data_IF_512732821190
#
_entry.id   IF_512732821190
#
_cell.length_a   1.000
_cell.length_b   1.000
_cell.length_c   1.000
_cell.angle_alpha   90.00
_cell.angle_beta   90.00
_cell.angle_gamma   90.00
#
_symmetry.space_group_name_H-M   'P 1'
#
loop_
_entity.id
_entity.type
_entity.pdbx_description
1 polymer ?
#
# COMPACT_ATOMS: atom_id res chain seq x y z
N UNK A 1 11.06 12.17 22.12
CA UNK A 1 11.33 13.80 21.65
C UNK A 1 11.69 14.22 22.87
N UNK A 2 10.87 14.69 24.17
CA UNK A 2 11.08 15.06 25.20
C UNK A 2 12.18 14.79 25.98
N UNK A 3 12.64 13.88 25.59
CA UNK A 3 14.49 13.37 26.38
C UNK A 3 15.14 13.63 25.55
N UNK A 4 15.34 14.18 24.94
CA UNK A 4 16.96 14.68 23.84
C UNK A 4 16.48 15.96 24.14
N UNK A 5 16.24 16.79 24.14
CA UNK A 5 16.13 18.27 24.41
C UNK A 5 15.86 18.65 25.99
N UNK A 6 16.20 17.83 26.83
CA UNK A 6 16.65 18.26 27.98
C UNK A 6 18.23 17.99 28.41
N UNK A 7 19.05 17.71 27.44
CA UNK A 7 20.43 18.12 27.75
C UNK A 7 20.74 19.07 27.51
N UNK A 8 21.40 20.14 28.16
CA UNK A 8 22.29 21.24 27.18
C UNK A 8 23.63 20.91 27.22
N UNK A 9 23.84 20.49 26.08
CA UNK A 9 24.80 20.18 25.28
C UNK A 9 25.47 21.65 24.78
N UNK A 10 26.63 22.00 25.23
CA UNK A 10 27.18 23.37 24.95
C UNK A 10 27.89 22.89 23.20
N UNK A 11 27.34 23.40 22.27
CA UNK A 11 27.40 23.56 20.82
C UNK A 11 28.99 23.67 20.86
N UNK A 12 29.89 22.85 20.19
CA UNK A 12 31.16 22.77 20.07
C UNK A 12 31.37 22.75 18.20
N UNK A 13 32.52 23.23 17.82
CA UNK A 13 33.04 23.28 16.82
C UNK A 13 32.83 21.58 15.72
N UNK A 14 32.48 20.54 16.47
CA UNK A 14 32.05 19.13 15.86
C UNK A 14 30.54 19.31 15.28
N UNK A 15 30.09 19.81 16.50
CA UNK A 15 28.52 19.79 16.21
C UNK A 15 28.32 21.15 14.44
N UNK A 16 28.60 22.44 14.23
CA UNK A 16 29.38 23.10 13.16
C UNK A 16 29.53 22.95 12.33
N UNK A 17 30.57 21.90 12.18
CA UNK A 17 31.14 20.93 10.94
C UNK A 17 30.31 20.06 10.83
N UNK A 18 29.55 19.15 11.87
CA UNK A 18 28.48 18.53 11.08
C UNK A 18 27.08 19.15 10.52
N UNK A 19 26.86 20.08 10.90
CA UNK A 19 25.78 20.92 10.42
C UNK A 19 25.78 21.62 8.84
N UNK A 20 27.05 22.06 8.68
CA UNK A 20 27.71 22.53 7.75
C UNK A 20 27.88 21.47 6.52
N UNK A 21 28.60 20.11 7.20
CA UNK A 21 28.41 19.40 6.01
C UNK A 21 27.02 18.03 5.62
N UNK A 22 26.21 18.19 6.50
CA UNK A 22 24.78 17.75 6.33
C UNK A 22 23.65 19.20 5.34
N UNK A 23 24.31 20.15 5.14
CA UNK A 23 24.01 21.25 4.59
C UNK A 23 24.21 21.39 3.04
N UNK A 24 26.00 20.78 3.08
CA UNK A 24 26.60 20.77 1.99
C UNK A 24 26.22 19.75 1.23
N UNK A 25 25.22 18.29 1.74
CA UNK A 25 25.16 17.24 1.21
C UNK A 25 23.29 17.48 0.92
N UNK A 26 22.98 18.50 1.11
CA UNK A 26 21.20 18.49 1.02
C UNK A 26 21.23 18.77 -0.87
N UNK A 27 20.99 17.71 -0.56
CA UNK A 27 19.83 18.17 -2.25
C UNK A 27 18.53 18.37 -2.49
N UNK A 28 18.70 20.01 -2.61
CA UNK A 28 17.05 20.83 -2.32
C UNK A 28 15.86 20.15 -3.59
N UNK A 29 16.37 18.97 -4.62
CA UNK A 29 15.46 18.77 -5.70
C UNK A 29 15.99 16.94 -5.43
N UNK A 30 14.44 16.47 -4.76
CA UNK A 30 14.43 14.87 -4.42
C UNK A 30 14.80 14.54 -6.05
N UNK A 31 15.84 13.47 -6.39
CA UNK A 31 16.01 12.76 -7.51
C UNK A 31 14.50 11.73 -7.52
N UNK A 32 13.23 11.80 -6.79
CA UNK A 32 12.48 10.77 -6.21
C UNK A 32 11.07 12.15 -6.60
N UNK A 33 11.14 12.94 -6.54
CA UNK A 33 9.95 14.06 -7.27
C UNK A 33 9.37 13.65 -8.57
N UNK A 34 10.24 12.31 -9.14
CA UNK A 34 9.63 12.45 -10.26
C UNK A 34 9.09 10.89 -10.60
N UNK A 35 8.17 10.21 -9.96
CA UNK A 35 7.93 8.97 -9.99
C UNK A 35 7.84 8.77 -11.63
N UNK A 36 8.22 7.48 -11.89
CA UNK A 36 7.97 7.12 -13.24
C UNK A 36 6.50 7.27 -13.82
N UNK A 37 6.07 7.67 -14.89
CA UNK A 37 4.77 7.74 -15.75
C UNK A 37 3.95 6.53 -15.16
N UNK A 38 2.82 6.24 -14.75
CA UNK A 38 2.70 4.89 -14.61
C UNK A 38 0.72 5.22 -14.32
N UNK A 39 0.05 4.23 -15.27
CA UNK A 39 -1.47 3.76 -15.69
C UNK A 39 -1.48 2.50 -15.28
N UNK A 40 -2.88 2.48 -14.51
CA UNK A 40 -3.38 1.32 -14.17
C UNK A 40 -3.42 -0.02 -15.23
N UNK A 41 -3.55 0.15 -16.48
CA UNK A 41 -3.18 -0.94 -17.29
C UNK A 41 -1.82 -1.31 -17.19
N UNK A 42 -0.95 -0.41 -17.12
CA UNK A 42 0.24 -0.85 -17.35
C UNK A 42 0.92 -2.14 -16.23
N UNK A 43 0.11 -2.28 -15.13
CA UNK A 43 0.79 -2.56 -13.84
C UNK A 43 0.22 -4.02 -14.12
N UNK A 44 1.17 -4.96 -13.39
CA UNK A 44 0.89 -6.44 -13.29
C UNK A 44 0.14 -6.45 -12.41
N UNK A 45 -0.87 -7.11 -12.67
CA UNK A 45 -2.03 -7.36 -11.45
C UNK A 45 -1.92 -8.59 -10.99
N UNK A 46 -2.41 -8.61 -9.24
CA UNK A 46 -2.14 -9.77 -8.46
C UNK A 46 -1.81 -9.09 -7.19
N UNK A 47 -1.94 -9.90 -5.89
CA UNK A 47 -1.42 -9.69 -4.64
C UNK A 47 -0.02 -9.61 -4.47
N UNK A 48 -0.21 -8.80 -3.73
CA UNK A 48 1.73 -9.00 -3.37
C UNK A 48 1.91 -9.91 -2.07
N UNK A 49 3.01 -10.18 -1.94
CA UNK A 49 3.49 -11.25 -0.70
C UNK A 49 3.60 -9.91 0.48
N UNK A 50 2.90 -9.99 1.68
CA UNK A 50 3.48 -9.14 3.01
C UNK A 50 4.48 -9.51 3.27
N UNK A 51 4.92 -9.98 2.80
CA UNK A 51 6.42 -10.51 3.95
C UNK A 51 7.79 -10.14 2.52
N UNK A 52 7.61 -10.38 1.35
CA UNK A 52 8.27 -10.42 0.57
C UNK A 52 8.29 -10.11 -1.16
N UNK A 53 7.32 -9.19 -0.82
CA UNK A 53 6.25 -8.60 -2.47
C UNK A 53 6.51 -9.05 -3.37
N UNK A 54 6.52 -10.04 -3.49
CA UNK A 54 6.52 -11.29 -4.67
C UNK A 54 4.99 -11.27 -4.96
N UNK A 55 4.77 -11.32 -6.54
CA UNK A 55 3.23 -11.43 -6.78
C UNK A 55 3.26 -12.95 -7.37
N UNK A 56 4.00 -13.99 -6.80
CA UNK A 56 4.15 -15.21 -7.02
C UNK A 56 3.14 -15.67 -6.01
N UNK A 57 1.85 -16.09 -6.22
CA UNK A 57 1.12 -15.87 -4.69
C UNK A 57 0.24 -16.79 -5.59
N UNK A 58 -1.03 -17.45 -4.20
CA UNK A 58 -1.76 -18.54 -4.89
C UNK A 58 -2.89 -18.35 -3.74
N UNK A 59 -4.04 -18.98 -4.64
CA UNK A 59 -5.23 -19.36 -3.57
C UNK A 59 -5.40 -20.80 -3.15
N UNK A 60 -5.21 -20.96 -1.87
CA UNK A 60 -5.77 -22.62 -1.03
C UNK A 60 -6.66 -22.32 -0.09
N UNK A 61 -7.81 -22.75 -0.02
CA UNK A 61 -8.85 -22.91 0.25
C UNK A 61 -9.14 -20.93 0.94
N UNK A 62 -8.83 -20.62 2.31
CA UNK A 62 -9.17 -19.47 2.53
C UNK A 62 -8.30 -18.65 2.97
N UNK A 63 -6.70 -19.19 2.13
CA UNK A 63 -5.89 -18.42 3.00
C UNK A 63 -4.89 -18.02 0.79
N UNK A 64 -3.89 -17.05 1.47
CA UNK A 64 -3.23 -16.61 0.21
C UNK A 64 -2.05 -17.29 0.75
N UNK A 65 -1.52 -17.89 0.22
CA UNK A 65 -0.07 -18.56 -0.22
C UNK A 65 1.10 -17.84 -1.26
N UNK A 66 2.27 -17.29 -0.66
CA UNK A 66 3.20 -17.00 -1.38
C UNK A 66 4.26 -18.19 -1.24
N UNK A 67 4.44 -18.73 -3.14
CA UNK A 67 5.15 -19.43 -3.94
C UNK A 67 6.88 -19.48 -3.10
N UNK A 68 7.29 -18.32 -3.03
CA UNK A 68 8.59 -18.30 -2.82
C UNK A 68 8.79 -17.84 -1.42
N UNK A 69 8.47 -17.06 -0.58
CA UNK A 69 8.87 -17.50 0.77
C UNK A 69 7.68 -17.97 2.06
N UNK A 70 6.74 -18.99 1.24
CA UNK A 70 6.20 -19.85 2.43
C UNK A 70 4.76 -18.99 3.18
N UNK A 71 4.97 -17.17 3.00
CA UNK A 71 4.33 -16.69 4.04
C UNK A 71 2.83 -16.99 3.48
N UNK A 72 1.85 -17.47 4.17
CA UNK A 72 -0.09 -17.80 4.46
C UNK A 72 -0.35 -16.09 5.11
N UNK A 73 -1.46 -15.87 4.80
CA UNK A 73 -2.25 -15.13 4.92
C UNK A 73 -3.44 -14.83 5.15
N UNK A 74 -4.77 -14.60 5.71
CA UNK A 74 -6.26 -14.92 5.98
C UNK A 74 -6.26 -14.21 4.25
N UNK A 75 -7.01 -14.91 3.32
CA UNK A 75 -7.50 -14.28 1.83
C UNK A 75 -8.12 -12.92 2.11
N UNK A 76 -8.79 -12.17 2.91
CA UNK A 76 -9.77 -11.41 3.59
C UNK A 76 -8.54 -10.36 3.73
N UNK A 77 -7.47 -10.79 4.78
CA UNK A 77 -6.20 -9.81 4.94
C UNK A 77 -5.82 -9.15 3.05
N UNK A 78 -5.46 -10.42 3.02
CA UNK A 78 -4.82 -10.30 1.53
C UNK A 78 -5.68 -9.11 0.44
N UNK A 79 -6.71 -8.82 0.56
CA UNK A 79 -8.03 -8.47 -0.41
C UNK A 79 -8.29 -6.99 0.64
N UNK A 80 -8.17 -7.04 1.30
CA UNK A 80 -7.88 -5.80 2.35
C UNK A 80 -6.83 -4.84 1.98
N UNK A 81 -5.18 -5.84 2.17
CA UNK A 81 -4.10 -5.07 1.94
C UNK A 81 -4.02 -4.34 0.11
N UNK A 82 -4.72 -5.11 -0.24
CA UNK A 82 -4.51 -5.32 -2.49
C UNK A 82 -5.39 -3.35 -2.36
N UNK A 83 -6.76 -3.47 -1.41
CA UNK A 83 -7.10 -2.61 -1.73
C UNK A 83 -6.79 -1.36 -1.17
N UNK A 84 -5.82 -1.30 -0.45
CA UNK A 84 -5.32 -0.12 0.37
C UNK A 84 -3.97 0.29 -0.59
N UNK A 85 -3.40 -1.00 -1.52
CA UNK A 85 -2.71 -0.92 -2.41
C UNK A 85 -3.25 0.20 -3.61
N UNK A 86 -4.32 -0.34 -4.15
CA UNK A 86 -5.30 0.50 -5.06
C UNK A 86 -5.30 1.60 -4.61
N UNK A 87 -5.80 2.27 -3.60
CA UNK A 87 -5.54 3.51 -2.77
C UNK A 87 -4.37 4.25 -2.93
N UNK A 88 -3.62 3.53 -2.43
CA UNK A 88 -1.96 4.43 -2.67
C UNK A 88 -1.38 4.48 -4.14
N UNK A 89 -1.53 4.01 -4.85
CA UNK A 89 -1.18 3.97 -6.49
C UNK A 89 -2.08 4.50 -7.15
N UNK A 90 -3.37 4.88 -6.52
CA UNK A 90 -4.58 5.31 -7.77
C UNK A 90 -5.75 6.11 -6.66
N UNK A 91 -5.19 6.66 -6.03
CA UNK A 91 -5.84 7.73 -4.85
C UNK A 91 -7.56 8.42 -5.28
N UNK A 92 -7.42 8.81 -6.64
CA UNK A 92 -8.56 9.53 -7.31
C UNK A 92 -9.60 8.16 -8.04
N UNK A 93 -9.27 7.05 -7.96
CA UNK A 93 -9.81 5.69 -8.55
C UNK A 93 -11.18 5.64 -7.36
N UNK A 94 -12.58 5.23 -7.91
CA UNK A 94 -13.52 4.62 -6.53
C UNK A 94 -13.32 3.20 -6.71
N UNK A 95 -13.23 2.73 -5.26
CA UNK A 95 -13.33 1.55 -5.34
C UNK A 95 -14.56 0.53 -5.25
N UNK A 96 -14.47 -0.34 -6.32
CA UNK A 96 -15.53 -0.86 -6.66
C UNK A 96 -15.03 -2.49 -6.96
N UNK A 97 -15.98 -3.32 -6.22
CA UNK A 97 -15.91 -5.07 -6.15
C UNK A 97 -15.41 -5.44 -7.82
N UNK A 98 -15.75 -4.92 -9.04
CA UNK A 98 -14.99 -5.24 -10.48
C UNK A 98 -13.30 -4.74 -10.02
N UNK A 99 -13.51 -3.33 -9.95
CA UNK A 99 -12.14 -3.28 -9.34
C UNK A 99 -10.74 -4.05 -8.97
N UNK A 100 -11.21 -4.07 -7.68
CA UNK A 100 -10.68 -5.01 -6.72
C UNK A 100 -10.38 -6.34 -7.05
N UNK A 101 -11.32 -6.88 -8.07
CA UNK A 101 -11.34 -8.42 -8.88
C UNK A 101 -10.24 -8.35 -9.69
N UNK A 102 -10.26 -7.55 -10.66
CA UNK A 102 -9.47 -7.01 -11.47
C UNK A 102 -8.25 -7.09 -11.35
N UNK A 103 -7.93 -6.15 -10.43
CA UNK A 103 -6.79 -5.87 -9.32
C UNK A 103 -6.09 -7.28 -8.52
N UNK A 104 -7.21 -8.14 -8.38
CA UNK A 104 -6.67 -9.25 -7.10
C UNK A 104 -6.27 -10.71 -8.53
N UNK A 105 -7.13 -10.66 -9.52
CA UNK A 105 -6.99 -11.70 -10.55
C UNK A 105 -7.10 -13.63 -9.52
N UNK A 106 -6.59 -13.76 -8.59
CA UNK A 106 -6.60 -14.78 -7.94
C UNK A 106 -7.62 -15.23 -7.71
N UNK A 107 -8.54 -14.66 -6.86
CA UNK A 107 -9.76 -15.21 -6.44
C UNK A 107 -11.01 -15.06 -7.38
N UNK A 108 -11.46 -16.29 -8.00
CA UNK A 108 -12.50 -16.80 -8.90
C UNK A 108 -14.08 -16.15 -8.27
N UNK A 109 -14.24 -15.64 -6.88
CA UNK A 109 -15.51 -15.54 -6.54
C UNK A 109 -15.30 -14.20 -6.34
N UNK A 110 -16.47 -13.02 -7.19
CA UNK A 110 -16.37 -11.84 -7.19
C UNK A 110 -17.28 -11.85 -5.49
N UNK A 111 -17.87 -12.61 -5.19
CA UNK A 111 -18.55 -13.11 -4.09
C UNK A 111 -18.07 -12.46 -2.82
N UNK A 112 -16.90 -12.92 -2.55
CA UNK A 112 -15.72 -13.27 -1.38
C UNK A 112 -15.48 -12.10 -1.61
N UNK A 113 -14.93 -11.39 -2.23
CA UNK A 113 -14.73 -9.41 -2.73
C UNK A 113 -15.53 -8.59 -2.06
N UNK A 114 -16.81 -8.93 -2.93
CA UNK A 114 -18.09 -8.03 -2.23
C UNK A 114 -18.04 -8.11 -0.60
N UNK A 115 -18.53 -9.58 -0.03
CA UNK A 115 -17.84 -9.80 1.21
C UNK A 115 -17.43 -8.89 2.06
N UNK A 116 -16.01 -8.99 1.91
CA UNK A 116 -14.71 -8.44 2.30
C UNK A 116 -15.09 -6.72 2.54
N UNK A 117 -15.44 -6.48 1.47
CA UNK A 117 -15.56 -4.70 1.19
C UNK A 117 -17.13 -4.24 2.40
N UNK A 118 -18.14 -5.08 1.56
CA UNK A 118 -19.19 -4.91 2.97
C UNK A 118 -18.74 -4.68 3.94
N UNK A 119 -18.42 -5.73 4.85
CA UNK A 119 -17.87 -6.30 6.15
C UNK A 119 -16.97 -4.76 6.57
N UNK A 120 -15.94 -3.98 5.82
CA UNK A 120 -14.76 -3.59 6.48
C UNK A 120 -15.27 -2.01 6.14
N UNK A 121 -15.89 -1.52 4.70
CA UNK A 121 -15.97 -0.41 4.23
C UNK A 121 -17.87 0.45 4.17
N UNK A 122 -17.57 1.16 4.16
CA UNK A 122 -19.17 1.74 3.88
C UNK A 122 -19.57 1.89 2.24
N UNK A 123 -20.77 1.35 1.88
CA UNK A 123 -20.81 1.77 0.01
C UNK A 123 -21.55 2.92 0.48
N UNK A 124 -21.26 3.43 -1.10
CA UNK A 124 -21.53 4.95 -0.85
C UNK A 124 -22.30 4.50 -2.58
N UNK A 125 -23.27 5.38 -2.88
CA UNK A 125 -23.98 5.24 -4.08
C UNK A 125 -25.04 4.36 -3.91
N UNK A 126 -25.78 4.43 -5.26
CA UNK A 126 -27.25 3.62 -5.66
C UNK A 126 -26.69 2.91 -6.70
N UNK A 127 -27.19 0.90 -6.15
CA UNK A 127 -27.45 0.37 -7.67
C UNK A 127 -25.99 0.31 -7.98
N UNK A 128 -26.23 0.64 -9.17
CA UNK A 128 -24.91 0.47 -10.43
C UNK A 128 -23.76 1.44 -10.23
N UNK A 129 -23.87 2.35 -9.86
CA UNK A 129 -22.65 3.56 -9.45
C UNK A 129 -22.08 3.24 -8.01
N UNK A 130 -22.59 2.37 -7.20
CA UNK A 130 -21.99 1.87 -5.94
C UNK A 130 -20.61 1.86 -6.01
N UNK A 131 -19.79 2.41 -4.75
CA UNK A 131 -18.36 2.21 -4.52
C UNK A 131 -18.12 2.30 -3.24
N UNK A 132 -17.13 2.00 -2.87
CA UNK A 132 -16.70 1.47 -0.80
C UNK A 132 -15.79 2.73 -0.44
N UNK A 133 -16.07 3.37 0.49
CA UNK A 133 -14.91 4.26 1.20
C UNK A 133 -15.14 3.96 2.32
N UNK A 134 -13.90 4.47 3.27
CA UNK A 134 -13.33 3.98 4.86
C UNK A 134 -14.63 4.65 5.32
N UNK A 135 -14.80 3.52 6.73
CA UNK A 135 -15.52 3.54 7.43
C UNK A 135 -15.45 4.77 8.22
#
# INVERSE_FOLDING_TARGET
MKKLNMRPSRLNGAHKKLADHLVSMHQIVLPYDKLPPYTYAQLKKGPLCAVCHSLKTIVVDRKLVCTICRHEELLDHAILRSVEELKLLFPDIKITTVLVHDWFQVVDSMKTIRRVLVQNYSAVGKKEYSFFKLK
#
